data_IF_376753072854
#
_entry.id   IF_376753072854
#
_cell.length_a   1.000
_cell.length_b   1.000
_cell.length_c   1.000
_cell.angle_alpha   90.00
_cell.angle_beta   90.00
_cell.angle_gamma   90.00
#
_symmetry.space_group_name_H-M   'P 1'
#
loop_
_entity.id
_entity.type
_entity.pdbx_description
1 polymer ?
#
# COMPACT_ATOMS: atom_id res chain seq x y z
N UNK A 1 -9.25 20.21 -9.22
CA UNK A 1 -7.54 20.73 -9.82
C UNK A 1 -7.45 18.81 -9.29
N UNK A 2 -6.07 18.72 -11.07
CA UNK A 2 -5.89 17.45 -11.35
C UNK A 2 -4.43 16.84 -10.37
N UNK A 3 -4.79 16.10 -9.39
CA UNK A 3 -3.60 15.59 -8.44
C UNK A 3 -2.83 14.85 -9.01
N UNK A 4 -3.37 13.68 -10.05
CA UNK A 4 -2.39 12.76 -10.95
C UNK A 4 -1.75 13.57 -11.84
N UNK A 5 -0.24 13.66 -11.89
CA UNK A 5 0.54 14.37 -12.87
C UNK A 5 0.96 13.42 -14.16
N UNK A 6 0.68 12.38 -13.97
CA UNK A 6 1.52 11.04 -14.66
C UNK A 6 0.77 10.00 -14.44
N UNK A 7 -0.58 9.34 -15.16
CA UNK A 7 -1.39 8.41 -14.94
C UNK A 7 -0.70 7.16 -15.16
N UNK A 8 0.31 7.21 -17.12
CA UNK A 8 0.82 6.03 -17.16
C UNK A 8 1.94 5.65 -16.01
N UNK A 9 2.48 6.57 -16.22
CA UNK A 9 3.77 6.45 -14.94
C UNK A 9 3.35 6.04 -13.96
N UNK A 10 2.38 6.41 -12.88
CA UNK A 10 1.59 6.18 -11.84
C UNK A 10 1.19 4.55 -12.00
N UNK A 11 0.54 3.77 -13.29
CA UNK A 11 0.01 2.70 -13.08
C UNK A 11 1.29 1.98 -13.26
N UNK A 12 2.49 2.22 -14.24
CA UNK A 12 3.46 1.81 -14.18
C UNK A 12 4.45 1.28 -12.92
N UNK A 13 4.58 1.90 -11.59
CA UNK A 13 5.53 2.25 -10.86
C UNK A 13 4.45 1.10 -9.56
N UNK A 14 2.90 2.10 -9.56
CA UNK A 14 2.03 0.50 -8.94
C UNK A 14 2.31 -0.87 -9.49
N UNK A 15 2.35 -0.81 -10.18
CA UNK A 15 2.48 -2.26 -10.83
C UNK A 15 3.45 -2.87 -10.56
N UNK A 16 4.84 -2.36 -11.13
CA UNK A 16 6.73 -2.65 -10.43
C UNK A 16 6.34 -3.28 -9.01
N UNK A 17 6.52 -2.19 -8.09
CA UNK A 17 6.09 -2.20 -6.48
C UNK A 17 5.05 -3.62 -6.34
N UNK A 18 3.69 -3.42 -6.96
CA UNK A 18 2.71 -4.48 -5.99
C UNK A 18 3.73 -5.96 -6.58
N UNK A 19 4.16 -5.95 -8.12
CA UNK A 19 4.79 -7.58 -8.48
C UNK A 19 5.60 -7.77 -7.91
N UNK A 20 6.79 -6.93 -7.12
CA UNK A 20 8.01 -7.00 -6.32
C UNK A 20 7.02 -7.78 -4.90
N UNK A 21 6.30 -6.96 -4.35
CA UNK A 21 5.31 -6.98 -2.95
C UNK A 21 4.54 -8.49 -2.87
N UNK A 22 4.47 -8.54 -4.38
CA UNK A 22 3.05 -10.07 -4.41
C UNK A 22 4.02 -10.91 -4.51
N UNK A 23 5.17 -11.03 -4.87
CA UNK A 23 6.37 -12.34 -4.86
C UNK A 23 6.98 -12.24 -3.63
N UNK A 24 7.65 -11.34 -2.78
CA UNK A 24 7.75 -11.72 -1.69
C UNK A 24 6.67 -12.02 -0.68
N UNK A 25 5.36 -11.64 -0.91
CA UNK A 25 4.50 -11.88 0.50
C UNK A 25 3.96 -13.41 -0.38
N UNK A 26 3.92 -13.87 -1.38
CA UNK A 26 3.54 -15.60 -1.71
C UNK A 26 4.49 -16.44 -1.11
N UNK A 27 6.00 -16.23 -1.33
CA UNK A 27 6.60 -16.89 -0.54
C UNK A 27 6.79 -17.31 0.61
N UNK A 28 6.96 -15.68 0.99
CA UNK A 28 7.53 -15.41 2.43
C UNK A 28 6.36 -14.95 3.71
N UNK A 29 4.78 -15.23 3.27
CA UNK A 29 4.09 -15.33 4.38
C UNK A 29 3.66 -16.71 4.73
N UNK A 30 3.70 -16.85 6.11
CA UNK A 30 3.80 -18.22 6.59
C UNK A 30 2.06 -18.08 6.43
N UNK A 31 0.91 -19.73 6.29
CA UNK A 31 0.16 -19.55 6.44
C UNK A 31 -0.65 -19.33 7.76
N UNK A 32 0.34 -19.28 9.06
CA UNK A 32 -0.10 -19.64 10.61
C UNK A 32 1.30 -18.75 11.00
N UNK A 33 1.38 -17.80 12.38
CA UNK A 33 1.83 -17.18 12.64
C UNK A 33 2.58 -15.81 12.41
N UNK A 34 3.46 -15.47 12.98
CA UNK A 34 4.30 -13.94 12.44
C UNK A 34 5.49 -13.86 11.52
N UNK A 35 5.26 -13.06 10.88
CA UNK A 35 6.36 -12.78 9.86
C UNK A 35 7.12 -11.39 9.80
N UNK A 36 8.26 -11.33 9.51
CA UNK A 36 8.83 -9.65 9.12
C UNK A 36 7.85 -9.30 8.00
N UNK A 37 7.29 -7.91 8.45
CA UNK A 37 6.96 -6.94 7.04
C UNK A 37 7.57 -7.26 6.20
N UNK A 38 7.23 -7.01 4.70
CA UNK A 38 7.49 -6.99 3.59
C UNK A 38 7.02 -5.68 3.12
N UNK A 39 7.94 -4.95 2.89
CA UNK A 39 7.47 -3.57 1.60
C UNK A 39 7.80 -3.25 0.70
N UNK A 40 7.43 -2.46 -0.49
CA UNK A 40 8.04 -2.03 -1.42
C UNK A 40 7.77 -0.58 -1.48
N UNK A 41 8.85 0.26 -2.22
CA UNK A 41 8.87 1.81 -2.46
C UNK A 41 9.05 2.22 -3.32
N UNK A 42 8.09 3.59 -3.74
CA UNK A 42 8.61 4.36 -4.99
C UNK A 42 8.02 5.69 -4.83
N UNK A 43 9.04 6.37 -5.65
CA UNK A 43 9.17 7.94 -5.43
C UNK A 43 7.54 8.42 -6.51
N UNK A 44 6.68 9.37 -5.35
CA UNK A 44 5.64 9.87 -5.83
C UNK A 44 5.45 11.06 -6.46
N UNK A 45 6.18 11.80 -6.26
CA UNK A 45 6.59 13.04 -6.48
C UNK A 45 6.18 13.65 -8.23
N UNK A 46 6.76 13.47 -8.37
CA UNK A 46 6.64 13.21 -10.39
C UNK A 46 5.19 12.79 -10.64
N UNK A 47 4.40 12.09 -9.78
CA UNK A 47 2.84 10.70 -10.16
C UNK A 47 2.03 11.66 -9.91
N UNK A 48 2.42 12.03 -8.38
CA UNK A 48 1.08 12.51 -7.83
C UNK A 48 1.40 13.40 -7.12
N UNK A 49 0.94 15.08 -7.11
CA UNK A 49 1.08 16.51 -6.59
C UNK A 49 0.94 16.18 -5.12
N UNK A 50 2.01 16.84 -4.43
CA UNK A 50 2.21 16.91 -3.21
C UNK A 50 2.43 15.65 -2.64
N UNK A 51 3.13 14.25 -3.31
CA UNK A 51 3.48 13.07 -2.73
C UNK A 51 4.55 13.39 -3.01
N UNK A 52 5.64 12.78 -1.87
CA UNK A 52 7.02 12.02 -1.57
C UNK A 52 7.40 11.23 -2.26
N UNK A 53 6.77 9.84 -1.22
CA UNK A 53 7.00 8.43 -1.44
C UNK A 53 6.10 8.33 -1.41
N UNK A 54 5.70 6.99 -1.84
CA UNK A 54 4.59 5.81 -1.33
C UNK A 54 4.86 4.13 -1.20
N UNK A 55 4.51 4.12 -0.36
CA UNK A 55 5.36 2.20 0.62
C UNK A 55 3.51 1.20 0.48
N UNK A 56 3.84 0.30 -0.01
CA UNK A 56 3.11 -0.37 0.11
C UNK A 56 4.01 -1.47 0.79
N UNK A 57 2.72 -2.03 1.51
CA UNK A 57 3.48 -3.24 2.79
C UNK A 57 2.24 -4.14 3.01
N UNK A 58 2.86 -5.58 3.30
CA UNK A 58 1.85 -6.92 4.04
C UNK A 58 2.79 -6.97 5.45
N UNK A 59 2.20 -6.84 6.72
CA UNK A 59 2.40 -6.79 8.07
C UNK A 59 1.68 -7.93 8.58
N UNK A 60 1.97 -8.50 10.06
CA UNK A 60 1.26 -8.90 10.79
C UNK A 60 0.74 -8.14 11.81
N UNK A 61 -0.56 -7.88 12.02
CA UNK A 61 -0.71 -7.19 13.29
C UNK A 61 -1.04 -8.02 14.62
N UNK A 62 -0.43 -7.67 15.69
CA UNK A 62 -0.42 -8.18 17.05
C UNK A 62 -1.76 -7.98 16.98
N UNK A 63 -2.71 -8.58 17.37
CA UNK A 63 -3.78 -9.06 17.85
C UNK A 63 -4.25 -9.67 19.05
N UNK A 64 -5.14 -9.15 19.63
CA UNK A 64 -5.23 -9.88 21.36
C UNK A 64 -5.20 -10.95 21.37
N UNK A 65 -4.26 -11.83 22.05
CA UNK A 65 -4.34 -13.70 22.80
C UNK A 65 -5.26 -14.50 21.48
N UNK A 66 -4.37 -14.79 20.41
CA UNK A 66 -5.53 -16.11 19.25
C UNK A 66 -5.87 -15.41 18.22
N UNK A 67 -5.82 -13.66 17.75
CA UNK A 67 -6.21 -13.61 16.66
C UNK A 67 -5.13 -12.83 15.93
N UNK A 68 -4.21 -13.33 14.97
CA UNK A 68 -3.13 -13.04 14.35
C UNK A 68 -3.85 -12.84 13.09
N UNK A 69 -3.85 -11.31 12.80
CA UNK A 69 -4.34 -10.32 11.86
C UNK A 69 -3.40 -10.67 10.65
N UNK A 70 -3.10 -10.27 9.75
CA UNK A 70 -2.72 -9.49 8.31
C UNK A 70 -3.30 -8.32 7.83
N UNK A 71 -2.30 -7.61 7.12
CA UNK A 71 -3.03 -6.18 6.74
C UNK A 71 -2.19 -5.92 5.18
N UNK A 72 -2.77 -5.08 4.56
CA UNK A 72 -1.95 -4.24 3.26
C UNK A 72 -2.02 -3.15 3.33
N UNK A 73 -1.06 -2.31 3.73
CA UNK A 73 -1.30 -1.20 3.76
C UNK A 73 -0.52 -0.02 2.69
N UNK A 74 -1.24 1.30 2.30
CA UNK A 74 -0.67 1.92 1.38
C UNK A 74 -0.61 3.08 2.08
N UNK A 75 0.64 3.91 2.37
CA UNK A 75 1.34 4.51 3.02
C UNK A 75 1.66 5.83 1.83
N UNK A 76 1.37 6.88 1.71
CA UNK A 76 1.38 7.85 0.94
C UNK A 76 2.33 8.98 2.03
N UNK A 77 3.28 9.43 1.62
CA UNK A 77 4.24 10.35 2.54
C UNK A 77 4.85 11.74 1.75
N UNK A 78 4.58 12.90 2.39
CA UNK A 78 4.87 14.57 2.03
C UNK A 78 6.39 14.65 1.85
N UNK A 79 7.05 15.23 1.28
CA UNK A 79 8.47 15.76 1.12
C UNK A 79 8.58 16.71 2.15
N UNK A 80 7.87 16.71 3.16
CA UNK A 80 7.77 17.75 4.56
C UNK A 80 8.19 16.66 5.61
N UNK A 81 7.92 15.43 5.29
CA UNK A 81 7.87 14.52 6.44
C UNK A 81 6.51 13.82 7.15
N UNK A 82 5.59 14.68 6.62
CA UNK A 82 3.94 14.59 6.71
C UNK A 82 3.88 12.64 6.41
N UNK A 83 2.66 12.16 6.53
CA UNK A 83 2.24 10.91 5.96
C UNK A 83 0.78 10.36 6.34
N UNK A 84 0.00 9.61 5.05
CA UNK A 84 -1.14 9.17 5.64
C UNK A 84 -1.48 7.56 5.37
N UNK A 85 -2.24 6.57 5.47
CA UNK A 85 -1.75 5.54 5.36
C UNK A 85 -3.46 4.94 4.85
N UNK A 86 -3.51 4.25 3.99
CA UNK A 86 -5.05 3.37 3.93
C UNK A 86 -4.61 2.20 3.71
N UNK A 87 -5.64 1.11 5.06
CA UNK A 87 -5.10 -0.11 5.28
C UNK A 87 -6.46 -0.71 5.23
N UNK A 88 -5.80 -1.99 4.49
CA UNK A 88 -7.03 -3.57 4.32
C UNK A 88 -6.43 -4.08 5.25
N UNK A 89 -7.30 -4.79 6.48
CA UNK A 89 -7.08 -5.99 7.26
C UNK A 89 -7.66 -7.32 6.65
N UNK A 90 -7.00 -8.62 6.45
CA UNK A 90 -7.47 -9.69 6.30
C UNK A 90 -7.12 -10.65 8.35
N UNK A 91 -8.61 -10.71 8.99
CA UNK A 91 -8.20 -11.14 9.74
C UNK A 91 -8.31 -12.95 9.59
N UNK A 92 -7.07 -13.58 10.50
CA UNK A 92 -6.92 -14.83 10.41
C UNK A 92 -6.58 -15.63 9.21
N UNK A 93 -6.52 -15.42 8.19
CA UNK A 93 -7.17 -15.49 6.22
C UNK A 93 -6.09 -15.40 5.90
N UNK A 94 -4.58 -15.86 5.74
CA UNK A 94 -3.70 -16.21 4.74
C UNK A 94 -4.10 -16.75 3.61
N UNK A 95 -4.83 -17.30 3.62
CA UNK A 95 -6.01 -17.70 2.02
C UNK A 95 -5.68 -16.43 1.50
N UNK A 96 -6.95 -15.73 2.05
CA UNK A 96 -7.69 -14.02 1.90
C UNK A 96 -6.56 -13.12 1.07
N UNK A 97 -5.70 -13.11 1.79
CA UNK A 97 -4.64 -11.77 1.80
C UNK A 97 -3.81 -12.87 0.31
N UNK A 98 -2.95 -13.84 0.15
CA UNK A 98 -2.72 -14.34 -0.94
C UNK A 98 -3.88 -14.54 -2.41
N UNK A 99 -5.11 -14.27 -2.17
CA UNK A 99 -5.88 -13.95 -3.20
C UNK A 99 -6.05 -12.91 -3.46
N UNK A 100 -6.30 -11.87 -2.99
CA UNK A 100 -6.10 -10.16 -3.25
C UNK A 100 -4.95 -10.06 -3.90
N UNK A 101 -3.55 -10.69 -3.49
CA UNK A 101 -2.11 -10.42 -3.95
C UNK A 101 -2.37 -11.16 -5.45
N UNK A 102 -2.76 -12.30 -5.26
CA UNK A 102 -2.72 -12.67 -6.57
C UNK A 102 -3.62 -11.87 -7.58
N UNK A 103 -4.81 -11.29 -7.19
CA UNK A 103 -5.45 -10.24 -8.05
C UNK A 103 -4.84 -8.98 -8.24
N UNK A 104 -3.94 -9.05 -9.19
CA UNK A 104 -3.08 -7.60 -9.12
C UNK A 104 -3.89 -6.75 -9.94
N UNK A 105 -4.86 -7.02 -10.56
CA UNK A 105 -5.61 -6.07 -11.55
C UNK A 105 -6.70 -5.34 -10.93
N UNK A 106 -7.41 -6.16 -9.79
CA UNK A 106 -7.87 -5.32 -9.03
C UNK A 106 -7.33 -4.36 -7.76
N UNK A 107 -6.33 -5.13 -7.75
CA UNK A 107 -5.75 -4.30 -6.34
C UNK A 107 -4.84 -2.94 -6.78
N UNK A 108 -4.03 -3.38 -8.10
CA UNK A 108 -3.90 -1.79 -8.83
C UNK A 108 -4.18 -1.02 -8.71
N UNK A 109 -5.71 -1.06 -9.21
CA UNK A 109 -7.08 -0.17 -8.96
C UNK A 109 -7.26 0.66 -7.52
N UNK A 110 -7.35 -0.57 -6.30
CA UNK A 110 -7.87 0.35 -5.01
C UNK A 110 -6.60 0.76 -4.64
N UNK A 111 -5.03 0.39 -5.01
CA UNK A 111 -3.91 1.10 -4.58
C UNK A 111 -3.78 2.40 -5.33
N UNK A 112 -4.23 2.81 -6.60
CA UNK A 112 -4.31 4.13 -7.21
C UNK A 112 -5.15 4.95 -6.89
N UNK A 113 -6.13 4.48 -6.03
CA UNK A 113 -7.90 5.03 -5.45
C UNK A 113 -6.71 5.22 -4.14
N UNK A 114 -6.43 4.81 -3.50
CA UNK A 114 -6.08 5.02 -2.23
C UNK A 114 -4.81 6.22 -2.42
N UNK A 115 -4.18 5.84 -2.97
CA UNK A 115 -3.15 7.31 -3.17
C UNK A 115 -3.48 8.05 -3.04
N UNK A 116 -4.18 8.40 -4.93
CA UNK A 116 -5.10 9.42 -4.72
C UNK A 116 -5.68 10.14 -3.68
N UNK A 117 -6.90 9.79 -2.48
CA UNK A 117 -7.44 9.86 -1.53
C UNK A 117 -6.36 10.04 -0.68
N UNK A 118 -5.48 9.55 -0.14
CA UNK A 118 -4.97 10.05 0.85
C UNK A 118 -3.91 11.28 0.37
N UNK A 119 -3.75 11.82 -0.82
CA UNK A 119 -2.95 12.64 -1.46
C UNK A 119 -3.28 13.38 -1.16
N UNK A 120 -4.72 13.68 -1.75
CA UNK A 120 -5.67 14.95 -1.31
C UNK A 120 -6.35 15.24 0.08
N UNK A 121 -6.12 14.00 0.56
CA UNK A 121 -6.22 14.68 2.24
C UNK A 121 -4.88 15.13 2.78
N UNK A 122 -3.77 14.58 2.35
CA UNK A 122 -2.47 15.31 3.05
C UNK A 122 -2.57 16.89 2.53
N UNK A 123 -3.26 17.06 1.17
CA UNK A 123 -2.99 18.69 0.61
C UNK A 123 -3.98 19.25 1.72
N UNK A 124 -5.28 18.87 1.87
CA UNK A 124 -5.98 19.70 2.96
C UNK A 124 -5.80 19.75 4.38
N UNK A 125 -5.15 18.64 5.14
CA UNK A 125 -4.27 18.79 6.42
C UNK A 125 -3.08 19.59 6.70
N UNK A 126 -2.16 19.74 5.88
CA UNK A 126 -1.13 20.16 5.69
C UNK A 126 -0.41 21.16 4.84
N UNK A 127 -1.57 21.73 3.43
CA UNK A 127 -0.96 22.61 3.13
C UNK A 127 -2.36 24.00 3.84
N UNK A 128 -2.62 23.86 4.84
CA UNK A 128 -3.53 24.76 5.25
C UNK A 128 -2.49 25.96 5.73
#
# INVERSE_FOLDING_TARGET
MQIVLNEQKLQQAIGAALHELSGGALQGVPDTGTFTALSTRFAGGALVDGVGDVELRVAPLSGDKGKLERFFEVRVSTPSGGSHSSTWVFYGKTAALKEVLKNEAALKVKIRAAIVAEAESLQRNELA
#
